data_IF_430409814303
#
_entry.id   IF_430409814303
#
_cell.length_a   1.000
_cell.length_b   1.000
_cell.length_c   1.000
_cell.angle_alpha   90.00
_cell.angle_beta   90.00
_cell.angle_gamma   90.00
#
_symmetry.space_group_name_H-M   'P 1'
#
loop_
_entity.id
_entity.type
_entity.pdbx_description
1 polymer ?
#
# COMPACT_ATOMS: atom_id res chain seq x y z
N UNK A 1 -8.91 7.95 5.12
CA UNK A 1 -7.87 8.35 4.22
C UNK A 1 -6.81 7.97 3.78
N UNK A 2 -5.91 8.51 2.57
CA UNK A 2 -4.67 8.40 2.22
C UNK A 2 -3.79 8.42 1.46
N UNK A 3 -2.73 8.52 1.21
CA UNK A 3 -1.91 9.21 -0.12
C UNK A 3 -1.35 8.12 -0.79
N UNK A 4 -1.33 9.15 -2.29
CA UNK A 4 -1.01 8.24 -3.43
C UNK A 4 0.24 8.92 -4.10
N UNK A 5 1.17 7.51 -4.85
CA UNK A 5 2.02 8.09 -5.62
C UNK A 5 2.48 7.06 -6.63
N UNK A 6 2.83 8.09 -7.91
CA UNK A 6 2.95 6.77 -9.10
C UNK A 6 4.31 6.88 -8.94
N UNK A 7 5.24 5.46 -9.00
CA UNK A 7 6.22 4.93 -8.36
C UNK A 7 7.18 5.07 -9.81
N UNK A 8 8.04 5.51 -10.46
CA UNK A 8 8.90 6.04 -11.90
C UNK A 8 9.56 4.19 -12.02
N UNK A 9 9.23 3.69 -13.27
CA UNK A 9 9.38 2.59 -13.64
C UNK A 9 11.32 2.15 -13.56
N UNK A 10 11.15 1.04 -13.06
CA UNK A 10 12.72 0.37 -12.83
C UNK A 10 13.34 1.18 -11.46
N UNK A 11 12.86 2.54 -11.43
CA UNK A 11 12.94 2.81 -9.65
C UNK A 11 13.40 1.93 -8.98
N UNK A 12 14.45 1.82 -7.86
CA UNK A 12 15.02 0.95 -6.44
C UNK A 12 13.87 0.31 -6.12
N UNK A 13 13.14 1.16 -5.69
CA UNK A 13 11.48 0.53 -5.33
C UNK A 13 10.62 0.03 -5.93
N UNK A 14 10.80 0.28 -7.22
CA UNK A 14 10.01 -0.12 -8.46
C UNK A 14 10.55 -1.59 -8.43
N UNK A 15 11.94 -1.92 -8.32
CA UNK A 15 12.79 -3.49 -8.42
C UNK A 15 12.37 -3.92 -7.62
N UNK A 16 12.02 -3.79 -6.39
CA UNK A 16 12.15 -4.25 -5.39
C UNK A 16 10.93 -5.11 -4.79
N UNK A 17 9.48 -3.94 -5.63
CA UNK A 17 8.28 -4.16 -5.90
C UNK A 17 8.07 -5.79 -6.42
N UNK A 18 8.55 -5.52 -7.86
CA UNK A 18 9.22 -6.71 -8.76
C UNK A 18 9.15 -7.97 -8.28
N UNK A 19 11.12 -8.09 -7.17
CA UNK A 19 11.28 -8.88 -6.96
C UNK A 19 10.44 -9.73 -5.79
N UNK A 20 9.85 -8.88 -5.24
CA UNK A 20 8.73 -9.47 -3.49
C UNK A 20 7.42 -10.03 -4.83
N UNK A 21 7.38 -9.42 -5.50
CA UNK A 21 6.12 -10.32 -6.27
C UNK A 21 6.67 -11.18 -7.39
N UNK A 22 7.76 -11.67 -7.58
CA UNK A 22 8.10 -12.82 -8.21
C UNK A 22 7.81 -12.36 -9.42
N UNK A 23 7.89 -11.20 -9.99
CA UNK A 23 7.68 -10.73 -11.85
C UNK A 23 8.99 -10.28 -11.76
N UNK A 24 9.68 -11.14 -13.22
CA UNK A 24 10.74 -10.73 -13.92
C UNK A 24 10.97 -9.51 -14.11
N UNK A 25 12.03 -8.92 -14.13
CA UNK A 25 12.33 -7.23 -15.10
C UNK A 25 12.03 -7.56 -16.33
N UNK A 26 12.72 -8.47 -16.77
CA UNK A 26 12.74 -8.75 -18.30
C UNK A 26 11.52 -9.44 -18.90
N UNK A 27 10.45 -9.70 -18.47
CA UNK A 27 9.03 -9.51 -18.66
C UNK A 27 8.35 -8.08 -18.65
N UNK A 28 8.82 -7.12 -18.05
CA UNK A 28 7.97 -5.88 -17.69
C UNK A 28 8.98 -5.22 -19.21
N UNK A 29 10.04 -5.42 -18.94
CA UNK A 29 10.96 -4.15 -20.52
C UNK A 29 10.15 -4.55 -21.61
N UNK A 30 10.06 -5.97 -21.92
CA UNK A 30 10.06 -6.46 -23.27
C UNK A 30 7.96 -5.78 -23.26
N UNK A 31 7.26 -5.84 -22.45
CA UNK A 31 5.93 -5.14 -22.74
C UNK A 31 5.92 -3.82 -23.75
N UNK A 32 4.86 -4.14 -24.32
CA UNK A 32 4.50 -2.60 -25.28
C UNK A 32 4.41 -1.39 -24.70
N UNK A 33 3.88 -1.22 -23.22
CA UNK A 33 3.61 -0.17 -22.62
C UNK A 33 3.77 -0.59 -20.98
N UNK A 34 4.75 0.48 -20.23
CA UNK A 34 5.33 0.66 -19.40
C UNK A 34 4.00 -0.16 -18.29
N UNK A 35 4.59 -1.07 -17.45
CA UNK A 35 3.75 -1.15 -16.02
C UNK A 35 3.60 -0.26 -14.82
N UNK A 36 2.65 0.24 -14.93
CA UNK A 36 2.84 1.61 -13.79
C UNK A 36 2.90 0.87 -12.74
N UNK A 37 3.17 1.46 -11.49
CA UNK A 37 3.02 1.14 -10.01
C UNK A 37 2.47 2.63 -9.46
N UNK A 38 1.24 2.02 -8.99
CA UNK A 38 0.23 2.91 -7.80
C UNK A 38 1.13 2.45 -6.51
N UNK A 39 1.86 3.30 -5.26
CA UNK A 39 1.90 3.06 -3.97
C UNK A 39 0.77 3.86 -3.48
N UNK A 40 0.13 3.05 -2.62
CA UNK A 40 -1.30 3.91 -1.70
C UNK A 40 -0.66 3.77 -0.31
N UNK A 41 -0.73 4.39 0.62
CA UNK A 41 -0.01 4.09 1.89
C UNK A 41 -1.65 4.88 2.79
N UNK A 42 -2.46 4.02 3.14
CA UNK A 42 -3.38 4.63 4.19
C UNK A 42 -3.52 5.51 5.14
N UNK A 43 -3.74 6.17 5.74
CA UNK A 43 -3.68 7.15 6.89
C UNK A 43 -4.62 7.05 7.85
N UNK A 44 -5.42 6.19 7.76
CA UNK A 44 -6.55 6.14 8.73
C UNK A 44 -7.07 4.94 8.09
N UNK A 45 -8.02 4.21 9.14
CA UNK A 45 -8.80 3.00 9.09
C UNK A 45 -9.48 2.65 10.29
N UNK A 46 -10.93 2.60 9.30
CA UNK A 46 -12.42 2.79 10.26
C UNK A 46 -12.79 1.11 9.86
N UNK A 47 -12.88 0.51 11.20
CA UNK A 47 -12.79 -0.66 11.04
C UNK A 47 -14.20 -1.29 12.32
N UNK A 48 -15.08 -1.80 11.75
CA UNK A 48 -16.58 -2.32 12.10
C UNK A 48 -16.67 -3.83 12.60
N UNK A 49 -16.73 -4.19 13.98
CA UNK A 49 -16.54 -5.54 14.53
C UNK A 49 -17.40 -5.62 15.44
N UNK A 50 -18.62 -6.09 15.25
CA UNK A 50 -19.75 -6.12 16.95
C UNK A 50 -19.08 -6.79 18.04
N UNK A 51 -18.04 -7.66 18.06
CA UNK A 51 -17.48 -8.35 18.68
C UNK A 51 -16.95 -7.68 20.00
N UNK A 52 -16.08 -6.33 19.04
CA UNK A 52 -16.25 -5.53 20.23
C UNK A 52 -16.93 -5.42 21.28
N UNK A 53 -18.13 -5.34 21.32
CA UNK A 53 -19.33 -4.82 22.44
C UNK A 53 -18.91 -5.89 23.59
N UNK A 54 -18.86 -7.33 22.67
CA UNK A 54 -18.90 -8.47 23.79
C UNK A 54 -17.31 -8.67 24.75
N UNK A 55 -16.12 -7.55 24.36
CA UNK A 55 -14.77 -7.15 24.88
C UNK A 55 -15.00 -5.77 25.48
N UNK A 56 -16.48 -4.87 25.65
CA UNK A 56 -16.79 -3.77 26.40
C UNK A 56 -16.09 -2.56 25.86
N UNK A 57 -15.70 -2.51 24.49
CA UNK A 57 -15.10 -1.87 23.19
C UNK A 57 -16.65 -1.47 22.46
N UNK A 58 -16.29 0.07 21.49
CA UNK A 58 -16.98 0.54 21.00
C UNK A 58 -17.13 -0.01 19.73
N UNK A 59 -18.30 -0.94 18.75
CA UNK A 59 -18.30 -1.56 17.25
C UNK A 59 -17.51 -1.01 16.21
N UNK A 60 -17.35 0.31 16.46
CA UNK A 60 -16.94 1.00 15.33
C UNK A 60 -15.47 1.49 16.21
N UNK A 61 -14.50 1.10 15.33
CA UNK A 61 -12.88 1.41 16.01
C UNK A 61 -12.19 2.39 15.12
N UNK A 62 -11.68 3.74 15.38
CA UNK A 62 -11.24 4.52 14.29
C UNK A 62 -9.32 4.69 14.80
N UNK A 63 -8.60 4.35 13.28
CA UNK A 63 -7.52 4.30 13.91
C UNK A 63 -6.53 5.40 12.90
N UNK A 64 -5.64 6.53 13.61
CA UNK A 64 -5.11 7.44 12.47
C UNK A 64 -3.81 6.80 12.76
N UNK A 65 -3.18 6.54 11.29
CA UNK A 65 -1.44 5.86 10.97
C UNK A 65 -0.95 6.96 10.71
N UNK A 66 0.11 7.03 11.96
CA UNK A 66 1.07 8.13 11.55
C UNK A 66 2.05 8.13 10.24
N UNK A 67 2.36 9.07 9.50
CA UNK A 67 2.94 8.73 8.24
C UNK A 67 4.38 9.53 8.73
N UNK A 68 5.16 8.38 8.49
CA UNK A 68 6.70 7.76 8.96
C UNK A 68 6.83 9.58 7.65
N UNK A 69 7.62 10.07 8.34
CA UNK A 69 8.43 11.02 7.62
C UNK A 69 9.70 10.48 6.96
N UNK A 70 9.70 10.46 5.80
CA UNK A 70 10.63 9.93 4.99
C UNK A 70 11.96 10.26 5.32
N UNK A 71 12.75 10.11 6.51
CA UNK A 71 14.40 10.63 6.15
C UNK A 71 15.38 10.36 5.43
#
# INVERSE_FOLDING_TARGET
MGKTQIIEPFSEEYNKVLEYKKIPRTAIEKMPHPMNLIKVIPTEIDFLNSKFKEEGCDSRQHLNLPLEDEK
#
